data_IF_795916252581
#
_entry.id   IF_795916252581
#
_cell.length_a   1.000
_cell.length_b   1.000
_cell.length_c   1.000
_cell.angle_alpha   90.00
_cell.angle_beta   90.00
_cell.angle_gamma   90.00
#
_symmetry.space_group_name_H-M   'P 1'
#
loop_
_entity.id
_entity.type
_entity.pdbx_description
1 polymer ?
#
# COMPACT_ATOMS: atom_id res chain seq x y z
N UNK A 1 21.62 -41.89 -29.87
CA UNK A 1 22.74 -41.15 -29.29
C UNK A 1 22.97 -40.41 -31.02
N UNK A 2 22.74 -39.17 -31.10
CA UNK A 2 23.60 -38.14 -32.09
C UNK A 2 24.81 -37.31 -31.04
N UNK A 3 25.86 -37.89 -31.76
CA UNK A 3 26.62 -36.80 -31.73
C UNK A 3 27.33 -35.27 -32.42
N UNK A 4 28.11 -34.59 -31.41
CA UNK A 4 28.22 -33.01 -31.70
C UNK A 4 29.38 -32.84 -33.08
N UNK A 5 29.04 -34.03 -34.28
CA UNK A 5 29.24 -33.41 -35.41
C UNK A 5 29.15 -33.75 -36.36
N UNK A 6 27.88 -33.58 -37.09
CA UNK A 6 26.72 -33.61 -38.13
C UNK A 6 26.36 -31.98 -38.58
N UNK A 7 26.54 -30.47 -37.57
CA UNK A 7 25.73 -29.72 -37.53
C UNK A 7 26.67 -28.67 -38.57
N UNK A 8 27.80 -29.17 -38.68
CA UNK A 8 28.49 -28.23 -39.15
C UNK A 8 28.90 -27.80 -40.71
N UNK A 9 28.42 -28.12 -41.71
CA UNK A 9 28.82 -28.17 -43.22
C UNK A 9 27.01 -27.46 -43.99
N UNK A 10 27.37 -26.38 -44.07
CA UNK A 10 26.31 -25.54 -44.69
C UNK A 10 26.84 -24.17 -45.05
N UNK A 11 27.93 -24.10 -45.64
CA UNK A 11 28.48 -22.68 -46.69
C UNK A 11 27.70 -21.10 -46.07
N UNK A 12 28.99 -20.78 -45.42
CA UNK A 12 29.27 -19.20 -45.68
C UNK A 12 29.77 -18.97 -47.58
N UNK A 13 28.66 -17.92 -47.97
CA UNK A 13 29.10 -17.42 -48.68
C UNK A 13 28.26 -15.99 -48.65
N UNK A 14 29.41 -14.75 -47.81
CA UNK A 14 28.73 -13.46 -48.13
C UNK A 14 28.62 -12.81 -49.54
N UNK A 15 28.27 -12.06 -49.73
CA UNK A 15 28.52 -10.55 -50.65
C UNK A 15 27.50 -9.30 -50.24
N UNK A 16 28.07 -8.82 -50.31
CA UNK A 16 27.45 -7.27 -49.50
C UNK A 16 26.55 -6.77 -50.96
N UNK A 17 25.35 -6.25 -50.44
CA UNK A 17 24.48 -4.80 -51.60
C UNK A 17 23.76 -4.32 -49.68
N UNK A 18 24.91 -3.05 -49.41
CA UNK A 18 24.46 -2.15 -48.92
C UNK A 18 23.48 -1.08 -49.90
N UNK A 19 22.34 -0.71 -49.12
CA UNK A 19 22.32 0.80 -49.52
C UNK A 19 20.85 0.88 -48.98
N UNK A 20 19.90 0.84 -47.94
CA UNK A 20 18.91 1.94 -47.54
C UNK A 20 18.72 2.20 -46.24
N UNK A 21 19.83 3.23 -45.63
CA UNK A 21 20.07 3.33 -44.29
C UNK A 21 18.45 2.95 -43.42
N UNK A 22 18.55 2.75 -42.63
CA UNK A 22 17.17 2.78 -41.73
C UNK A 22 18.18 2.08 -40.19
N UNK A 23 17.70 2.64 -39.39
CA UNK A 23 18.50 2.60 -37.65
C UNK A 23 18.25 1.20 -37.45
N UNK A 24 19.17 0.84 -37.28
CA UNK A 24 18.59 -0.91 -36.36
C UNK A 24 18.94 -0.44 -34.79
N UNK A 25 18.20 0.67 -34.23
CA UNK A 25 17.98 0.62 -33.16
C UNK A 25 16.57 0.55 -32.69
N UNK A 26 15.70 -0.10 -33.59
CA UNK A 26 14.33 -0.34 -33.11
C UNK A 26 14.19 -1.77 -33.01
N UNK A 27 15.01 -2.60 -32.53
CA UNK A 27 14.96 -4.08 -32.25
C UNK A 27 15.75 -4.27 -30.65
N UNK A 28 16.12 -3.53 -30.03
CA UNK A 28 16.47 -3.57 -28.50
C UNK A 28 16.20 -2.76 -27.75
N UNK A 29 14.55 -2.30 -28.42
CA UNK A 29 14.38 -1.58 -26.70
C UNK A 29 12.41 -1.45 -26.95
N UNK A 30 12.12 -2.55 -26.74
CA UNK A 30 11.30 -2.72 -26.03
C UNK A 30 11.48 -2.35 -24.91
N UNK A 31 11.96 -1.17 -23.96
CA UNK A 31 12.12 -0.62 -22.82
C UNK A 31 10.34 -1.24 -22.13
N UNK A 32 10.54 -2.63 -21.66
CA UNK A 32 9.82 -2.91 -20.57
C UNK A 32 9.09 -1.78 -19.26
N UNK A 33 7.78 -1.35 -19.93
CA UNK A 33 7.44 0.21 -19.60
C UNK A 33 7.74 -0.15 -18.09
N UNK A 34 9.16 0.59 -17.41
CA UNK A 34 9.17 -0.36 -15.76
C UNK A 34 7.82 -0.06 -14.87
N UNK A 35 6.83 -0.73 -14.76
CA UNK A 35 5.95 -0.77 -14.13
C UNK A 35 6.41 -0.07 -12.77
N UNK A 36 5.00 1.23 -12.70
CA UNK A 36 5.10 2.33 -11.77
C UNK A 36 4.26 2.01 -11.26
N UNK A 37 4.10 2.56 -9.75
CA UNK A 37 2.98 2.99 -8.78
C UNK A 37 2.59 4.39 -8.49
N UNK A 38 1.49 4.51 -8.46
CA UNK A 38 1.19 6.21 -7.86
C UNK A 38 0.41 6.02 -6.62
N UNK A 39 1.00 6.59 -6.16
CA UNK A 39 0.77 7.03 -4.49
C UNK A 39 0.34 8.53 -4.14
N UNK A 40 -0.50 8.63 -3.44
CA UNK A 40 -0.82 9.93 -2.73
C UNK A 40 -0.55 10.05 -1.88
N UNK A 41 0.48 11.08 -1.30
CA UNK A 41 0.37 11.89 0.10
C UNK A 41 -0.42 12.94 0.12
N UNK A 42 -1.14 13.19 1.19
CA UNK A 42 -1.54 14.54 1.18
C UNK A 42 -1.84 14.35 2.94
N UNK A 43 -1.38 15.71 3.45
CA UNK A 43 -1.12 16.39 4.68
C UNK A 43 -2.24 17.52 4.78
N UNK A 44 -2.93 17.52 6.22
CA UNK A 44 -3.34 19.32 6.71
C UNK A 44 -3.17 19.31 7.82
N UNK A 45 -2.16 20.39 8.14
CA UNK A 45 -1.91 20.92 9.66
C UNK A 45 -3.33 20.87 10.73
N UNK A 46 -4.55 20.93 10.18
CA UNK A 46 -5.82 20.94 11.22
C UNK A 46 -6.32 19.84 11.16
N UNK A 47 -6.17 18.49 11.14
CA UNK A 47 -6.67 17.42 10.57
C UNK A 47 -6.86 17.10 12.01
N UNK A 48 -5.60 17.22 12.83
CA UNK A 48 -5.98 17.14 14.67
C UNK A 48 -5.89 18.33 15.42
N UNK A 49 -6.51 18.48 15.86
CA UNK A 49 -6.69 19.36 17.16
C UNK A 49 -5.66 19.41 18.21
N UNK A 50 -6.04 20.51 18.59
CA UNK A 50 -4.56 21.02 19.84
C UNK A 50 -4.56 19.99 20.91
N UNK A 51 -5.83 19.11 21.11
CA UNK A 51 -6.03 18.18 22.23
C UNK A 51 -6.39 17.10 21.42
N UNK A 52 -5.47 16.85 20.35
CA UNK A 52 -5.50 15.42 19.73
C UNK A 52 -6.56 15.21 18.92
N UNK A 53 -7.74 15.88 18.79
CA UNK A 53 -9.27 15.38 18.64
C UNK A 53 -9.03 15.32 16.91
N UNK A 54 -9.23 14.28 16.02
CA UNK A 54 -9.61 14.27 14.80
C UNK A 54 -10.47 14.86 14.11
N UNK A 55 -10.97 15.85 13.61
CA UNK A 55 -11.39 16.39 12.32
C UNK A 55 -12.19 15.64 11.59
N UNK A 56 -13.14 14.94 11.33
CA UNK A 56 -14.07 14.26 10.59
C UNK A 56 -14.18 15.07 9.06
N UNK A 57 -14.42 15.99 9.17
CA UNK A 57 -14.65 17.30 8.05
C UNK A 57 -13.43 17.46 7.27
N UNK A 58 -11.99 17.12 7.50
CA UNK A 58 -10.99 17.50 7.40
C UNK A 58 -10.79 16.31 6.71
N UNK A 59 -10.67 15.45 7.50
CA UNK A 59 -9.96 14.08 7.28
C UNK A 59 -11.28 13.44 5.81
N UNK A 60 -11.90 13.42 5.60
CA UNK A 60 -12.87 13.74 4.44
C UNK A 60 -12.41 14.12 2.92
N UNK A 61 -12.07 15.70 3.67
CA UNK A 61 -11.64 16.33 2.75
C UNK A 61 -10.47 16.05 1.78
N UNK A 62 -9.61 15.52 2.88
CA UNK A 62 -7.90 14.98 2.12
C UNK A 62 -8.46 13.67 1.79
N UNK A 63 -9.37 12.63 2.62
CA UNK A 63 -9.53 11.64 1.27
C UNK A 63 -9.93 11.88 -0.35
N UNK A 64 -10.93 12.81 0.24
CA UNK A 64 -11.65 13.02 -1.94
C UNK A 64 -10.80 13.61 -2.35
N UNK A 65 -9.82 14.80 -1.84
CA UNK A 65 -8.70 15.04 -2.63
C UNK A 65 -7.96 14.04 -3.10
N UNK A 66 -7.23 13.36 -2.33
CA UNK A 66 -6.71 12.33 -2.53
C UNK A 66 -7.02 11.03 -3.63
N UNK A 67 -8.32 11.02 -3.79
CA UNK A 67 -9.20 10.04 -4.35
C UNK A 67 -9.16 10.62 -5.74
N UNK A 68 -9.63 12.23 -6.21
CA UNK A 68 -9.56 13.07 -6.98
C UNK A 68 -7.99 12.66 -7.54
N UNK A 69 -6.88 13.34 -6.71
CA UNK A 69 -5.73 13.10 -7.39
C UNK A 69 -5.23 11.70 -8.25
N UNK A 70 -5.88 9.90 -7.12
CA UNK A 70 -4.92 9.00 -7.73
C UNK A 70 -5.41 8.50 -8.80
N UNK A 71 -7.34 8.76 -9.08
CA UNK A 71 -7.79 8.36 -10.37
C UNK A 71 -7.59 9.56 -11.26
N UNK A 72 -7.36 11.02 -11.19
CA UNK A 72 -7.22 11.44 -12.35
C UNK A 72 -8.83 12.18 -12.60
N UNK A 73 -9.64 12.45 -11.30
CA UNK A 73 -11.21 12.35 -11.57
C UNK A 73 -10.93 13.95 -10.70
N UNK A 74 -12.01 14.77 -11.18
CA UNK A 74 -12.42 16.18 -11.54
C UNK A 74 -13.74 16.23 -9.69
N UNK A 75 -14.25 15.03 -9.75
CA UNK A 75 -14.91 14.48 -8.32
C UNK A 75 -14.50 13.37 -7.53
N UNK A 76 -14.86 13.34 -6.65
CA UNK A 76 -14.18 12.35 -5.91
C UNK A 76 -15.63 10.62 -6.00
N UNK A 77 -16.63 11.33 -6.13
CA UNK A 77 -17.43 10.39 -6.50
C UNK A 77 -17.00 9.72 -7.67
N UNK A 78 -16.58 9.90 -8.78
CA UNK A 78 -16.47 9.33 -10.04
C UNK A 78 -15.19 8.79 -10.09
N UNK A 79 -14.30 8.46 -8.73
CA UNK A 79 -13.11 8.23 -8.43
C UNK A 79 -13.85 6.66 -7.97
N UNK A 80 -14.74 6.74 -6.76
CA UNK A 80 -15.07 5.45 -5.93
C UNK A 80 -15.61 4.54 -6.79
N UNK A 81 -16.55 5.90 -7.77
CA UNK A 81 -17.47 4.85 -9.23
C UNK A 81 -16.62 3.86 -10.28
N UNK A 82 -15.17 4.40 -10.00
CA UNK A 82 -14.08 3.24 -10.84
C UNK A 82 -13.42 2.17 -10.21
N UNK A 83 -13.77 2.30 -8.60
CA UNK A 83 -13.36 1.02 -7.65
C UNK A 83 -14.77 0.37 -7.29
N UNK A 84 -15.83 0.73 -7.41
CA UNK A 84 -16.87 -0.01 -6.79
C UNK A 84 -18.49 0.18 -7.24
N UNK A 85 -19.56 -0.23 -7.47
CA UNK A 85 -20.51 -0.35 -7.95
C UNK A 85 -21.89 -0.16 -6.95
N UNK A 86 -22.58 -0.31 -7.83
CA UNK A 86 -24.37 -0.53 -6.54
C UNK A 86 -23.99 -2.29 -6.28
N UNK A 87 -23.76 -2.87 -7.02
CA UNK A 87 -24.19 -4.55 -6.86
C UNK A 87 -22.69 -5.25 -6.20
N UNK A 88 -21.70 -4.35 -5.72
CA UNK A 88 -20.58 -4.72 -4.84
C UNK A 88 -20.76 -4.83 -3.18
N UNK A 89 -20.54 -6.06 -2.81
CA UNK A 89 -20.42 -6.05 -1.41
C UNK A 89 -19.01 -5.83 -0.79
N UNK A 90 -18.86 -5.01 -0.07
CA UNK A 90 -17.56 -4.28 0.59
C UNK A 90 -17.05 -4.28 2.07
N UNK A 91 -15.96 -4.75 2.21
CA UNK A 91 -15.39 -5.06 3.05
C UNK A 91 -14.59 -3.79 3.41
N UNK A 92 -14.70 -3.16 4.55
CA UNK A 92 -13.85 -1.61 4.82
C UNK A 92 -12.79 -2.53 6.28
N UNK A 93 -11.29 -3.25 5.56
CA UNK A 93 -10.30 -3.61 6.38
C UNK A 93 -9.74 -2.89 7.35
N UNK A 94 -10.17 -2.84 8.37
CA UNK A 94 -10.09 -1.73 9.53
C UNK A 94 -8.67 -2.14 10.28
N UNK A 95 -8.02 -1.57 11.43
CA UNK A 95 -6.64 -2.18 12.58
C UNK A 95 -7.51 -1.29 13.91
N UNK A 96 -8.04 -1.94 14.79
CA UNK A 96 -8.71 -2.19 16.31
C UNK A 96 -7.14 -2.36 17.28
N UNK A 97 -6.00 -2.32 17.34
CA UNK A 97 -4.77 -2.37 17.90
C UNK A 97 -5.18 -0.90 19.15
N UNK A 98 -5.44 -1.42 19.99
CA UNK A 98 -5.74 -0.22 21.11
C UNK A 98 -5.38 0.79 21.20
N UNK A 99 -3.51 0.91 21.21
CA UNK A 99 -3.19 2.44 21.12
C UNK A 99 -3.21 2.96 19.62
N UNK A 100 -3.34 2.94 18.90
CA UNK A 100 -3.55 3.18 17.55
C UNK A 100 -3.98 2.58 16.78
N UNK A 101 -5.51 2.94 16.56
CA UNK A 101 -6.75 1.87 15.99
C UNK A 101 -7.08 3.22 14.71
N UNK A 102 -7.25 2.80 13.70
CA UNK A 102 -7.92 3.50 12.70
C UNK A 102 -8.69 4.21 12.96
N UNK A 103 -8.75 5.61 13.03
CA UNK A 103 -9.91 6.56 13.58
C UNK A 103 -11.16 6.44 12.87
N UNK A 104 -12.14 6.66 13.59
CA UNK A 104 -13.43 6.72 13.01
C UNK A 104 -13.97 7.58 11.72
N UNK A 105 -13.04 9.06 11.68
CA UNK A 105 -13.23 9.83 10.75
C UNK A 105 -13.09 8.68 9.11
N UNK A 106 -11.75 8.45 9.32
CA UNK A 106 -11.59 7.74 8.46
C UNK A 106 -12.40 6.49 8.17
N UNK A 107 -12.63 5.77 8.37
CA UNK A 107 -13.76 5.14 8.22
C UNK A 107 -15.17 5.24 7.93
N UNK A 108 -15.20 5.96 8.53
CA UNK A 108 -16.76 6.73 8.01
C UNK A 108 -16.32 7.51 6.47
N UNK A 109 -15.30 8.07 6.39
CA UNK A 109 -15.22 9.08 5.31
C UNK A 109 -15.25 7.73 4.25
N UNK A 110 -14.47 6.88 4.73
CA UNK A 110 -14.53 5.64 3.47
C UNK A 110 -16.19 5.32 3.15
N UNK A 111 -16.36 4.66 4.48
CA UNK A 111 -18.20 4.29 3.76
C UNK A 111 -18.96 5.31 3.06
N UNK A 112 -18.75 6.62 3.30
CA UNK A 112 -19.37 7.58 2.66
C UNK A 112 -18.86 7.62 1.09
N UNK A 113 -18.00 7.57 0.64
CA UNK A 113 -17.12 6.96 -0.45
C UNK A 113 -18.00 6.28 -0.52
N UNK A 114 -18.29 5.32 -0.06
CA UNK A 114 -18.68 3.43 -1.34
C UNK A 114 -20.31 3.72 -1.05
N UNK A 115 -21.11 4.53 -0.15
CA UNK A 115 -21.82 4.91 -0.33
C UNK A 115 -22.38 5.98 -1.96
N UNK A 116 -21.46 6.80 -2.02
CA UNK A 116 -21.18 7.61 -2.89
C UNK A 116 -21.90 6.92 -4.74
N UNK A 117 -20.75 5.90 -4.65
CA UNK A 117 -20.25 5.18 -6.07
C UNK A 117 -21.80 3.58 -5.94
N UNK A 118 -22.90 4.53 -4.83
CA UNK A 118 -24.03 3.72 -5.27
C UNK A 118 -24.33 2.16 -4.05
N UNK A 119 -22.79 2.01 -3.63
CA UNK A 119 -22.71 0.42 -2.93
C UNK A 119 -23.68 0.64 -1.87
N UNK A 120 -24.58 -0.32 -1.60
CA UNK A 120 -25.78 0.09 -0.71
C UNK A 120 -25.17 -0.22 0.82
N UNK A 121 -25.66 0.72 1.74
CA UNK A 121 -24.91 0.47 3.23
C UNK A 121 -25.37 -0.91 4.05
N UNK A 122 -26.25 -1.82 3.73
CA UNK A 122 -26.35 -3.05 3.72
C UNK A 122 -25.23 -4.28 3.71
N UNK A 123 -24.54 -3.39 2.44
CA UNK A 123 -23.50 -4.95 1.20
C UNK A 123 -22.49 -4.06 2.36
N UNK A 124 -22.23 -2.97 3.24
CA UNK A 124 -20.88 -2.26 3.61
C UNK A 124 -20.87 -2.79 5.08
N UNK A 125 -19.44 -3.34 5.36
CA UNK A 125 -19.01 -3.63 6.99
C UNK A 125 -17.72 -3.29 7.39
N UNK A 126 -17.32 -2.33 8.19
CA UNK A 126 -16.20 -2.36 8.84
C UNK A 126 -15.83 -3.31 10.04
N UNK A 127 -14.83 -3.91 9.95
CA UNK A 127 -14.22 -4.98 10.61
C UNK A 127 -12.51 -5.36 10.70
N UNK A 128 -11.67 -5.52 11.64
CA UNK A 128 -10.51 -6.06 11.50
C UNK A 128 -10.22 -7.37 11.40
N UNK A 129 -10.88 -7.97 13.64
CA UNK A 129 -10.57 -9.07 13.76
C UNK A 129 -12.03 -10.37 13.27
N UNK A 130 -13.28 -9.79 13.21
CA UNK A 130 -13.48 -10.41 13.42
C UNK A 130 -13.98 -10.87 11.73
N UNK A 131 -13.13 -10.68 10.54
CA UNK A 131 -13.72 -10.71 9.42
C UNK A 131 -13.49 -12.10 8.87
N UNK A 132 -13.05 -13.43 9.47
CA UNK A 132 -13.70 -14.67 8.74
C UNK A 132 -15.21 -14.87 9.72
N UNK A 133 -15.65 -14.15 10.86
CA UNK A 133 -17.14 -14.27 10.88
C UNK A 133 -18.22 -13.85 10.52
N UNK A 134 -17.53 -12.62 9.91
CA UNK A 134 -18.52 -11.41 9.86
C UNK A 134 -19.26 -11.74 7.92
N UNK A 135 -20.56 -11.85 7.65
CA UNK A 135 -21.57 -12.28 6.73
C UNK A 135 -21.10 -11.48 5.35
N UNK A 136 -20.73 -9.94 5.61
CA UNK A 136 -20.40 -8.98 4.80
C UNK A 136 -19.20 -9.54 3.72
N UNK A 137 -18.46 -9.95 4.73
CA UNK A 137 -16.78 -10.03 4.31
C UNK A 137 -16.12 -11.57 3.69
N UNK A 138 -17.56 -12.98 4.18
CA UNK A 138 -17.46 -13.94 3.54
C UNK A 138 -17.58 -13.55 2.21
N UNK A 139 -18.80 -12.70 2.18
CA UNK A 139 -19.28 -12.62 0.84
C UNK A 139 -18.96 -11.28 -0.11
N UNK A 140 -17.57 -10.48 0.48
CA UNK A 140 -17.20 -9.69 -0.33
C UNK A 140 -16.63 -9.76 -2.06
N UNK A 141 -17.08 -8.71 -2.66
CA UNK A 141 -16.43 -8.81 -4.15
C UNK A 141 -15.28 -7.66 -4.01
N UNK A 142 -15.23 -7.03 -3.10
CA UNK A 142 -14.16 -5.71 -2.95
C UNK A 142 -13.50 -5.53 -1.02
N UNK A 143 -12.99 -4.64 -1.51
CA UNK A 143 -12.05 -4.59 -0.16
C UNK A 143 -11.49 -2.92 -0.43
N UNK A 144 -11.98 -2.35 1.10
CA UNK A 144 -11.25 -1.06 1.33
C UNK A 144 -10.16 -1.22 2.04
N UNK A 145 -8.57 -1.42 2.38
CA UNK A 145 -7.80 -1.92 3.55
C UNK A 145 -7.05 -0.45 4.03
N UNK A 146 -7.55 -0.09 5.41
CA UNK A 146 -7.05 1.09 6.04
C UNK A 146 -6.44 0.47 7.58
N UNK A 147 -5.33 0.97 7.48
CA UNK A 147 -4.73 0.67 8.35
C UNK A 147 -3.92 2.38 9.30
N UNK A 148 -3.10 2.61 10.80
CA UNK A 148 -2.11 3.37 11.03
C UNK A 148 -0.74 2.32 10.88
N UNK A 149 -0.07 3.73 10.53
CA UNK A 149 0.93 2.95 10.28
C UNK A 149 2.20 2.74 11.66
N UNK A 150 3.08 1.82 12.05
CA UNK A 150 3.50 1.72 13.24
C UNK A 150 5.10 0.81 13.11
N UNK A 151 5.70 0.69 13.89
CA UNK A 151 6.89 -0.28 13.77
C UNK A 151 6.27 -1.16 14.54
N UNK A 152 6.62 -2.64 14.45
CA UNK A 152 6.04 -3.61 14.74
C UNK A 152 6.83 -4.86 15.05
N UNK A 153 6.94 -5.37 16.50
CA UNK A 153 7.81 -6.60 16.90
C UNK A 153 8.20 -7.27 15.64
N UNK A 154 7.36 -8.32 15.67
CA UNK A 154 7.87 -9.46 14.33
C UNK A 154 7.85 -8.92 12.96
N UNK A 155 7.71 -7.75 12.16
CA UNK A 155 7.55 -7.78 10.93
C UNK A 155 8.48 -6.29 10.67
N UNK A 156 8.85 -5.69 11.62
CA UNK A 156 9.86 -4.13 11.29
C UNK A 156 8.22 -2.87 11.26
N UNK A 157 7.73 -3.08 10.41
CA UNK A 157 6.46 -2.87 10.49
C UNK A 157 5.15 -3.11 10.33
N UNK A 158 4.36 -2.39 10.83
CA UNK A 158 2.47 -3.02 10.29
C UNK A 158 2.32 -1.92 9.57
N UNK A 159 2.13 -1.92 8.54
CA UNK A 159 1.19 -1.28 7.53
C UNK A 159 -0.16 -1.92 6.77
N UNK A 160 -0.29 -1.19 6.00
CA UNK A 160 -1.04 -1.62 4.92
C UNK A 160 -1.18 -3.42 4.63
N UNK A 161 -0.13 -3.41 4.15
CA UNK A 161 0.53 -4.95 3.59
C UNK A 161 0.12 -6.24 4.62
N UNK A 162 0.42 -5.86 6.08
CA UNK A 162 0.47 -6.61 6.87
C UNK A 162 -0.87 -6.94 7.57
N UNK A 163 -2.39 -5.89 6.84
CA UNK A 163 -3.53 -5.50 7.91
C UNK A 163 -4.67 -6.99 7.26
N UNK A 164 -4.26 -7.70 6.12
CA UNK A 164 -4.79 -8.85 5.99
C UNK A 164 -4.43 -10.03 6.71
N UNK A 165 -3.58 -9.60 7.52
CA UNK A 165 -3.22 -11.32 8.57
C UNK A 165 -3.91 -11.69 9.56
N UNK A 166 -5.37 -10.95 9.61
CA UNK A 166 -6.68 -11.74 10.08
C UNK A 166 -7.85 -12.80 9.50
N UNK A 167 -7.15 -12.33 8.00
CA UNK A 167 -7.88 -13.40 7.05
C UNK A 167 -7.22 -14.85 7.17
N UNK A 168 -6.70 -15.37 8.16
CA UNK A 168 -6.09 -16.49 8.72
C UNK A 168 -6.90 -17.11 9.66
N UNK A 169 -7.04 -18.27 10.33
CA UNK A 169 -7.20 -18.53 11.43
C UNK A 169 -5.93 -18.65 12.43
N UNK A 170 -4.86 -19.19 11.78
CA UNK A 170 -3.29 -19.04 11.93
C UNK A 170 -2.32 -18.03 11.97
N UNK A 171 -2.84 -16.74 12.34
CA UNK A 171 -1.49 -15.44 12.06
C UNK A 171 -0.24 -16.03 12.35
N UNK A 172 0.16 -16.55 12.88
CA UNK A 172 1.39 -16.43 13.85
C UNK A 172 2.23 -17.45 12.57
N UNK A 173 1.59 -18.23 11.72
CA UNK A 173 2.49 -18.96 10.72
C UNK A 173 3.27 -17.78 9.48
N UNK A 174 2.47 -16.91 9.55
CA UNK A 174 3.13 -15.57 8.38
C UNK A 174 3.94 -14.72 9.52
N UNK A 175 5.06 -15.16 10.61
CA UNK A 175 6.18 -14.17 10.97
C UNK A 175 7.06 -14.45 11.13
N UNK A 176 7.23 -16.12 10.20
CA UNK A 176 8.86 -16.28 10.24
C UNK A 176 9.50 -15.39 9.14
N UNK A 177 10.80 -15.01 9.34
CA UNK A 177 12.01 -14.16 8.79
C UNK A 177 11.45 -13.32 8.40
N UNK A 178 10.87 -12.17 9.91
CA UNK A 178 10.59 -10.97 9.72
C UNK A 178 9.17 -11.17 8.96
N UNK A 179 8.28 -11.98 9.00
CA UNK A 179 7.06 -11.75 8.45
C UNK A 179 7.27 -11.99 6.62
N UNK A 180 8.33 -12.40 6.18
CA UNK A 180 8.67 -12.20 4.57
C UNK A 180 8.01 -12.56 3.55
N UNK A 181 6.62 -13.47 4.08
CA UNK A 181 5.54 -14.40 3.30
C UNK A 181 4.15 -14.02 3.65
N UNK A 182 3.84 -12.65 4.27
CA UNK A 182 2.80 -11.59 4.18
C UNK A 182 1.81 -12.25 2.81
N UNK A 183 2.93 -11.39 2.05
CA UNK A 183 2.11 -11.33 0.32
C UNK A 183 1.34 -12.32 0.53
N UNK A 184 1.85 -13.62 0.43
CA UNK A 184 1.02 -14.84 0.15
C UNK A 184 -0.85 -14.90 0.43
N UNK A 185 -0.84 -14.36 1.82
CA UNK A 185 -2.53 -13.40 2.25
C UNK A 185 -3.19 -12.94 0.99
N UNK A 186 -2.66 -11.90 0.25
CA UNK A 186 -2.85 -11.27 -0.96
C UNK A 186 -3.19 -12.11 -2.17
N UNK A 187 -3.10 -13.67 -2.56
CA UNK A 187 -3.13 -14.85 -2.92
C UNK A 187 -4.39 -15.42 -2.93
N UNK A 188 -4.71 -15.61 -1.46
CA UNK A 188 -6.20 -16.48 -1.63
C UNK A 188 -7.27 -15.90 -1.78
N UNK A 189 -7.90 -17.21 -2.11
CA UNK A 189 -9.14 -16.89 -2.79
C UNK A 189 -9.88 -15.86 -1.89
N UNK A 190 -10.20 -15.00 -1.07
CA UNK A 190 -10.68 -14.47 -0.25
C UNK A 190 -10.89 -13.12 -0.31
N UNK A 191 -9.39 -12.87 -1.04
CA UNK A 191 -8.48 -11.54 -1.23
C UNK A 191 -8.14 -10.85 -2.35
N UNK A 192 -7.45 -12.35 -2.83
CA UNK A 192 -7.34 -11.90 -4.34
C UNK A 192 -7.68 -11.08 -5.68
N UNK A 193 -7.06 -9.82 -5.56
CA UNK A 193 -7.49 -9.57 -6.65
C UNK A 193 -8.89 -8.65 -6.35
N UNK A 194 -9.13 -8.54 -5.27
CA UNK A 194 -10.65 -7.88 -4.34
C UNK A 194 -9.98 -6.40 -3.49
N UNK A 195 -9.10 -6.62 -3.26
CA UNK A 195 -8.58 -5.55 -2.11
C UNK A 195 -7.99 -4.20 -3.19
N UNK A 196 -9.00 -3.22 -3.61
CA UNK A 196 -8.65 -1.99 -4.38
C UNK A 196 -8.25 -0.77 -4.06
N UNK A 197 -8.47 -0.69 -3.31
CA UNK A 197 -7.87 0.40 -2.39
C UNK A 197 -7.24 0.39 -0.93
N UNK A 198 -6.11 1.15 -0.57
CA UNK A 198 -4.86 1.28 0.50
C UNK A 198 -4.99 2.51 0.73
N UNK A 199 -5.42 2.71 2.42
CA UNK A 199 -5.34 4.10 3.09
C UNK A 199 -4.35 3.54 4.00
N UNK A 200 -3.29 3.86 3.78
CA UNK A 200 -2.34 4.16 5.09
C UNK A 200 -2.29 5.35 5.93
N UNK A 201 -3.10 5.00 7.37
CA UNK A 201 -3.06 6.67 8.28
C UNK A 201 -1.76 7.00 8.98
N UNK A 202 -1.38 7.97 8.18
CA UNK A 202 -0.39 8.60 9.38
C UNK A 202 -0.56 9.76 9.99
N UNK A 203 -1.75 10.19 10.83
CA UNK A 203 -1.55 10.57 11.47
C UNK A 203 -0.65 11.34 12.81
N UNK A 204 -0.72 10.22 13.53
CA UNK A 204 0.39 9.89 14.36
C UNK A 204 1.21 8.50 14.86
N UNK A 205 1.90 8.21 13.27
CA UNK A 205 2.73 7.10 13.26
C UNK A 205 3.62 6.70 13.95
N UNK A 206 3.90 5.28 14.61
CA UNK A 206 4.92 4.99 15.88
C UNK A 206 6.33 4.53 15.27
N UNK A 207 7.16 5.61 15.55
CA UNK A 207 8.53 4.86 14.19
C UNK A 207 9.16 4.74 15.13
N UNK A 208 8.96 4.03 16.69
CA UNK A 208 10.09 3.32 17.15
C UNK A 208 9.07 2.64 18.50
N UNK A 209 9.69 1.14 18.57
CA UNK A 209 9.03 0.22 19.23
C UNK A 209 10.31 -0.76 20.01
N UNK A 210 9.99 -0.88 20.85
CA UNK A 210 10.63 -2.35 21.52
C UNK A 210 9.77 -3.69 22.00
N UNK A 211 9.74 -4.65 21.57
CA UNK A 211 8.51 -5.76 22.11
C UNK A 211 7.37 -5.64 21.56
N UNK A 212 6.83 -6.77 21.99
CA UNK A 212 5.48 -7.28 21.26
C UNK A 212 4.46 -5.85 22.22
N UNK A 213 3.44 -5.50 20.80
CA UNK A 213 2.54 -4.89 21.59
C UNK A 213 3.02 -3.42 22.00
N UNK A 214 4.39 -3.09 21.80
CA UNK A 214 5.22 -1.71 22.04
C UNK A 214 4.04 -0.90 21.83
N UNK A 215 3.79 0.58 22.94
CA UNK A 215 3.30 1.76 22.81
C UNK A 215 3.95 2.54 23.45
N UNK A 216 4.31 3.79 23.08
CA UNK A 216 4.91 4.65 23.83
C UNK A 216 4.72 6.44 23.29
N UNK A 217 3.48 6.89 23.32
CA UNK A 217 3.75 8.45 22.62
C UNK A 217 5.28 9.57 22.76
N UNK A 218 6.19 8.94 23.16
CA UNK A 218 7.16 9.87 22.57
C UNK A 218 8.07 9.40 21.21
N UNK A 219 7.19 7.78 20.65
CA UNK A 219 7.84 7.55 19.59
C UNK A 219 6.83 7.63 18.74
N UNK A 220 5.56 8.62 19.33
CA UNK A 220 4.77 8.96 17.92
C UNK A 220 4.93 11.05 17.66
N UNK A 221 4.40 11.21 16.62
CA UNK A 221 4.11 12.47 16.12
C UNK A 221 3.36 13.09 15.10
N UNK A 222 2.92 14.32 15.71
CA UNK A 222 1.94 14.96 14.37
C UNK A 222 2.36 15.26 13.16
N UNK A 223 2.16 14.02 12.18
CA UNK A 223 2.22 13.94 10.79
C UNK A 223 1.44 14.73 10.00
N UNK A 224 0.16 14.06 10.72
CA UNK A 224 -0.91 15.06 10.06
C UNK A 224 -1.40 14.46 8.26
N UNK A 225 -1.09 13.51 8.59
CA UNK A 225 -1.22 13.20 6.66
C UNK A 225 -1.62 11.51 6.58
N UNK A 226 -2.21 11.29 4.89
CA UNK A 226 -2.68 9.91 4.51
C UNK A 226 -1.60 9.34 3.50
N UNK A 227 -1.48 8.46 3.13
CA UNK A 227 -1.01 8.28 2.21
C UNK A 227 -2.01 7.04 1.27
N UNK A 228 -2.36 7.72 -0.23
CA UNK A 228 -3.50 6.74 -0.76
C UNK A 228 -3.27 5.82 -1.96
N UNK A 229 -3.43 4.64 -2.05
CA UNK A 229 -3.08 4.07 -3.44
C UNK A 229 -3.49 2.85 -3.72
N UNK A 230 -3.66 2.41 -5.00
CA UNK A 230 -4.35 0.58 -5.18
C UNK A 230 -3.32 0.01 -4.84
N UNK A 231 -1.69 0.03 -4.93
CA UNK A 231 -0.90 -0.84 -4.91
C UNK A 231 -0.68 -0.72 -3.24
N UNK A 232 -0.59 -1.77 -2.32
CA UNK A 232 -0.35 -1.85 -0.98
C UNK A 232 0.78 -1.81 -0.82
N UNK A 233 2.05 -2.32 -1.73
CA UNK A 233 3.30 -2.10 -1.40
C UNK A 233 3.99 -0.51 -1.74
N UNK A 234 3.74 -0.30 -2.70
CA UNK A 234 4.11 1.15 -2.64
C UNK A 234 3.26 1.97 -1.68
N UNK A 235 2.61 1.99 -0.73
CA UNK A 235 1.58 2.67 0.19
C UNK A 235 2.61 2.22 1.21
N UNK A 236 3.23 1.15 1.66
CA UNK A 236 3.50 1.11 2.81
C UNK A 236 5.11 1.46 2.72
N UNK A 237 5.64 1.35 1.39
CA UNK A 237 7.23 1.69 1.26
C UNK A 237 7.40 3.20 1.35
N UNK A 238 6.31 4.02 0.93
CA UNK A 238 6.43 5.58 1.09
C UNK A 238 5.87 5.74 2.87
N UNK A 239 5.28 5.16 3.27
CA UNK A 239 5.15 5.17 4.62
C UNK A 239 6.53 4.59 5.91
N UNK A 240 7.56 3.48 5.24
CA UNK A 240 8.63 3.00 5.68
C UNK A 240 9.44 3.78 5.43
N UNK A 241 9.21 4.98 3.88
CA UNK A 241 10.43 5.92 4.05
C UNK A 241 10.54 7.32 5.19
N UNK A 242 9.67 7.36 5.19
CA UNK A 242 9.27 8.19 6.29
C UNK A 242 8.96 7.96 7.67
N UNK A 243 9.17 6.94 8.15
CA UNK A 243 8.99 6.28 9.32
C UNK A 243 11.04 6.24 9.46
N UNK A 244 11.69 5.78 8.16
CA UNK A 244 12.98 5.89 8.70
C UNK A 244 13.54 7.66 8.46
N UNK A 245 13.14 8.49 7.72
CA UNK A 245 13.74 9.72 7.70
C UNK A 245 13.26 10.42 9.37
N UNK A 246 11.95 9.89 9.88
CA UNK A 246 12.27 10.45 10.92
C UNK A 246 12.84 9.88 12.58
N UNK A 247 13.46 8.66 12.02
CA UNK A 247 14.27 7.82 13.02
C UNK A 247 15.35 8.56 12.97
N UNK A 248 16.05 9.16 11.51
CA UNK A 248 17.10 9.48 11.39
C UNK A 248 17.48 10.86 12.02
N UNK A 249 16.40 11.56 12.20
CA UNK A 249 16.07 12.86 12.65
C UNK A 249 15.99 13.02 14.29
N UNK A 250 15.16 11.78 14.66
CA UNK A 250 15.08 11.55 16.06
C UNK A 250 16.37 10.86 17.09
N UNK A 251 17.23 10.33 16.29
CA UNK A 251 18.20 9.58 16.93
C UNK A 251 20.03 10.45 16.43
N UNK A 252 19.66 11.14 15.28
CA UNK A 252 20.90 11.98 15.16
C UNK A 252 21.96 10.76 14.20
N UNK A 253 21.75 9.37 13.97
CA UNK A 253 22.21 8.26 13.54
C UNK A 253 20.88 7.92 12.70
N UNK A 254 21.86 6.95 11.37
CA UNK A 254 21.10 5.94 10.86
C UNK A 254 20.80 4.44 11.47
N UNK A 255 19.83 4.44 11.84
CA UNK A 255 19.43 3.23 12.82
C UNK A 255 18.16 2.38 12.56
N UNK A 256 18.55 1.21 11.88
CA UNK A 256 17.43 1.00 10.51
C UNK A 256 16.80 -0.06 12.03
N UNK A 257 14.85 -0.10 11.30
CA UNK A 257 13.94 -1.08 11.99
C UNK A 257 14.41 -2.15 12.20
N UNK A 258 14.05 -2.77 13.72
CA UNK A 258 14.96 -4.13 13.72
C UNK A 258 13.09 -4.92 14.43
N UNK A 259 12.95 -6.10 13.75
CA UNK A 259 13.58 -6.65 12.70
C UNK A 259 13.26 -6.03 11.41
N UNK A 260 14.04 -6.37 10.14
CA UNK A 260 13.76 -5.88 8.81
C UNK A 260 12.36 -5.77 8.29
N UNK A 261 12.18 -4.91 8.11
CA UNK A 261 10.85 -4.84 7.14
C UNK A 261 10.59 -5.45 6.22
N UNK A 262 11.29 -7.20 5.91
CA UNK A 262 11.25 -7.90 4.76
C UNK A 262 10.10 -7.93 4.14
N UNK A 263 8.55 -8.06 4.54
CA UNK A 263 7.57 -8.64 3.97
C UNK A 263 7.18 -7.55 3.11
N UNK A 264 7.98 -6.05 2.82
CA UNK A 264 7.42 -4.73 1.68
C UNK A 264 8.53 -5.15 0.32
N UNK A 265 10.10 -5.59 0.75
CA UNK A 265 10.56 -5.88 -0.17
C UNK A 265 10.29 -7.27 -1.23
N UNK A 266 10.08 -8.08 0.02
CA UNK A 266 9.84 -9.90 -0.88
C UNK A 266 8.20 -9.51 -1.64
N UNK A 267 7.47 -8.88 -0.98
CA UNK A 267 6.38 -8.19 -1.97
C UNK A 267 6.45 -8.48 -3.29
N UNK A 268 7.40 -7.51 -3.66
CA UNK A 268 7.83 -7.30 -4.81
C UNK A 268 8.86 -8.24 -5.56
N UNK A 269 9.89 -8.28 -5.11
CA UNK A 269 10.83 -9.15 -5.50
C UNK A 269 10.61 -10.86 -5.38
N UNK A 270 9.82 -11.19 -4.53
CA UNK A 270 9.58 -12.96 -4.84
C UNK A 270 8.46 -13.14 -4.94
N UNK A 271 7.06 -12.42 -4.29
CA UNK A 271 5.84 -12.87 -4.54
C UNK A 271 4.90 -11.92 -5.44
N UNK A 272 6.05 -10.80 -6.47
CA UNK A 272 5.30 -10.55 -7.34
C UNK A 272 4.02 -9.35 -7.03
N UNK A 273 3.93 -8.59 -6.37
CA UNK A 273 2.94 -8.13 -6.07
C UNK A 273 3.80 -6.84 -5.62
N UNK A 274 2.67 -5.89 -6.11
CA UNK A 274 3.04 -4.63 -5.56
C UNK A 274 4.61 -3.76 -6.15
N UNK A 275 4.76 -2.87 -5.99
CA UNK A 275 6.49 -2.24 -6.31
C UNK A 275 6.69 -1.87 -4.89
N UNK A 276 7.55 -2.03 -4.32
CA UNK A 276 8.46 -1.79 -3.33
C UNK A 276 10.00 -1.00 -3.61
N UNK A 277 10.21 -0.32 -4.90
CA UNK A 277 11.39 0.47 -5.10
C UNK A 277 10.74 1.73 -4.99
N UNK A 278 11.53 2.37 -4.30
CA UNK A 278 10.96 4.09 -4.16
C UNK A 278 11.24 4.79 -5.40
N UNK A 279 12.38 4.18 -6.54
CA UNK A 279 12.44 4.89 -7.69
C UNK A 279 11.11 4.76 -9.00
N UNK A 280 10.18 3.70 -8.39
CA UNK A 280 9.44 3.34 -9.57
C UNK A 280 7.76 4.15 -8.82
N UNK A 281 8.03 4.45 -7.83
CA UNK A 281 7.05 4.75 -7.35
C UNK A 281 6.57 6.49 -7.64
N UNK A 282 5.10 6.53 -8.17
CA UNK A 282 5.13 7.73 -8.87
C UNK A 282 4.46 8.59 -7.31
N UNK A 283 4.81 9.41 -6.23
CA UNK A 283 4.44 9.87 -5.12
C UNK A 283 4.29 11.53 -5.61
N UNK A 284 2.97 11.67 -5.52
CA UNK A 284 2.29 13.12 -5.73
C UNK A 284 1.75 13.52 -4.09
N UNK A 285 2.47 14.72 -4.00
CA UNK A 285 2.51 15.18 -2.83
C UNK A 285 1.41 16.28 -2.36
N UNK A 286 0.47 16.50 -1.87
CA UNK A 286 -0.48 17.43 -1.61
C UNK A 286 -0.13 18.29 -0.04
N UNK A 287 -0.60 19.08 -0.03
CA UNK A 287 -1.56 19.85 1.46
C UNK A 287 -0.02 20.13 2.18
N UNK A 288 -0.15 20.32 3.56
CA UNK A 288 1.02 20.86 4.42
C UNK A 288 2.34 20.17 4.06
N UNK A 289 3.59 20.97 3.83
CA UNK A 289 4.59 20.72 3.48
C UNK A 289 5.59 20.32 4.70
N UNK A 290 5.64 21.48 5.65
CA UNK A 290 6.92 21.28 7.11
C UNK A 290 6.85 19.77 7.29
N UNK A 291 8.10 19.87 7.92
CA UNK A 291 8.26 18.50 7.84
C UNK A 291 7.85 16.99 7.26
N UNK A 292 7.95 17.26 6.02
CA UNK A 292 7.81 16.54 4.92
C UNK A 292 8.10 14.74 4.86
N UNK A 293 9.50 14.87 5.48
CA UNK A 293 10.07 13.77 5.45
C UNK A 293 10.36 12.38 4.19
N UNK A 294 9.82 12.92 2.91
CA UNK A 294 10.20 12.56 1.60
C UNK A 294 10.09 13.98 0.45
#
# INVERSE_FOLDING_TARGET
MLTRRDFLKGATFATLAATMGLPSESLAQEEESAKSSRVVLIRHSGVLGKDGTISEKITDEMIKTAMKELFQTEKAEQAWMQLFGPEDIVGVKSNVWGPLPTPSAVENSIVGGLISAGVKEKNIAVDDRGVLGNEIFKKASGYVNTRPMRTHHWSGVGGCLKNPIMFTPTPWSYHDNSCADLAKLWEIPILKDKVRLNILVMFTPLFHGVGAHHFNEEYTWRYNGLIVGTDPVAVDSTGLSILNAKRREYFGEDRPIKPPPHHIVFAETKHKLGISDPSKIDLVKLGWKENILI
#
